data_IF_791144184535
#
_entry.id   IF_791144184535
#
_cell.length_a   1.000
_cell.length_b   1.000
_cell.length_c   1.000
_cell.angle_alpha   90.00
_cell.angle_beta   90.00
_cell.angle_gamma   90.00
#
_symmetry.space_group_name_H-M   'P 1'
#
loop_
_entity.id
_entity.type
_entity.pdbx_description
1 polymer ?
#
# COMPACT_ATOMS: atom_id res chain seq x y z
N UNK A 1 23.61 18.56 4.70
CA UNK A 1 24.32 17.43 3.59
C UNK A 1 24.06 17.63 2.19
N UNK A 2 24.61 16.96 1.38
CA UNK A 2 24.84 16.92 -0.01
C UNK A 2 23.12 16.48 -0.79
N UNK A 3 22.57 15.59 0.14
CA UNK A 3 21.23 15.35 -0.32
C UNK A 3 20.00 16.58 -0.16
N UNK A 4 20.20 17.34 0.73
CA UNK A 4 19.57 19.14 1.70
C UNK A 4 19.92 19.75 0.38
N UNK A 5 21.39 19.85 -0.21
CA UNK A 5 21.34 20.97 -1.17
C UNK A 5 20.41 20.65 -2.42
N UNK A 6 20.56 19.68 -2.30
CA UNK A 6 19.74 18.98 -3.89
C UNK A 6 18.29 19.45 -4.03
N UNK A 7 17.80 18.95 -2.85
CA UNK A 7 16.16 19.73 -2.23
C UNK A 7 16.03 21.03 -3.16
N UNK A 8 17.23 21.87 -2.02
CA UNK A 8 17.05 23.74 -2.15
C UNK A 8 17.60 23.92 -3.76
N UNK A 9 17.95 23.45 -4.43
CA UNK A 9 18.08 23.70 -5.55
C UNK A 9 16.98 23.34 -6.50
N UNK A 10 16.07 22.24 -6.51
CA UNK A 10 15.33 21.96 -6.85
C UNK A 10 13.42 23.19 -6.68
N UNK A 11 13.88 22.83 -5.44
CA UNK A 11 12.87 23.87 -5.13
C UNK A 11 12.68 25.79 -5.86
N UNK A 12 14.37 25.76 -5.61
CA UNK A 12 14.80 27.31 -6.22
C UNK A 12 14.83 27.63 -7.85
N UNK A 13 14.62 25.87 -8.39
CA UNK A 13 14.31 25.96 -9.79
C UNK A 13 12.82 25.50 -10.61
N UNK A 14 11.84 25.80 -9.39
CA UNK A 14 10.43 25.34 -9.62
C UNK A 14 10.37 23.96 -10.02
N UNK A 15 11.58 23.10 -9.54
CA UNK A 15 11.33 21.65 -10.01
C UNK A 15 10.10 20.98 -8.93
N UNK A 16 9.32 20.19 -9.75
CA UNK A 16 8.20 19.39 -9.13
C UNK A 16 8.66 18.24 -8.24
N UNK A 17 8.79 17.64 -7.37
CA UNK A 17 9.40 17.10 -6.32
C UNK A 17 8.04 15.95 -5.23
N UNK A 18 8.46 14.23 -5.41
CA UNK A 18 7.66 13.74 -4.76
C UNK A 18 8.59 12.66 -3.64
N UNK A 19 8.63 13.24 -2.31
CA UNK A 19 9.05 12.67 -1.28
C UNK A 19 9.11 11.18 -0.66
N UNK A 20 10.10 10.60 -0.50
CA UNK A 20 9.26 8.83 0.54
C UNK A 20 10.55 8.84 1.72
N UNK A 21 9.52 8.62 2.83
CA UNK A 21 10.82 8.59 3.90
C UNK A 21 10.25 7.14 4.39
N UNK A 22 11.41 6.78 4.59
CA UNK A 22 11.41 5.06 4.98
C UNK A 22 11.27 5.32 6.46
N UNK A 23 10.09 4.65 7.31
CA UNK A 23 10.18 5.05 8.54
C UNK A 23 10.78 3.65 9.48
N UNK A 24 12.00 4.06 10.18
CA UNK A 24 12.71 2.73 10.96
C UNK A 24 12.18 3.00 11.95
N UNK A 25 11.94 2.34 12.45
CA UNK A 25 11.23 2.09 14.65
C UNK A 25 12.70 2.53 15.32
N UNK A 26 12.26 3.79 16.31
CA UNK A 26 13.42 4.28 17.50
C UNK A 26 14.35 4.60 16.67
N UNK A 27 14.33 5.00 15.25
CA UNK A 27 15.41 5.67 14.73
C UNK A 27 14.94 7.01 14.31
N UNK A 28 14.05 7.32 13.47
CA UNK A 28 13.37 8.29 12.50
C UNK A 28 12.00 7.97 13.37
N UNK A 29 11.37 7.79 13.44
CA UNK A 29 9.91 7.64 13.93
C UNK A 29 9.41 8.98 14.64
N UNK A 30 8.05 8.47 15.31
CA UNK A 30 7.84 9.85 16.40
C UNK A 30 8.28 11.00 16.16
N UNK A 31 8.90 11.92 16.88
CA UNK A 31 9.01 13.41 16.89
C UNK A 31 9.79 13.33 15.58
N UNK A 32 10.72 12.75 15.62
CA UNK A 32 11.75 13.03 14.12
C UNK A 32 11.29 12.75 12.98
N UNK A 33 9.98 11.89 13.06
CA UNK A 33 9.74 11.75 11.48
C UNK A 33 8.55 13.13 11.75
N UNK A 34 7.78 13.45 12.76
CA UNK A 34 7.01 14.72 12.93
C UNK A 34 7.98 16.03 12.22
N UNK A 35 9.42 16.00 12.86
CA UNK A 35 10.41 17.08 12.35
C UNK A 35 10.38 16.76 11.18
N UNK A 36 11.18 15.88 10.72
CA UNK A 36 10.97 15.54 9.16
C UNK A 36 9.68 16.18 8.28
N UNK A 37 9.11 15.91 8.52
CA UNK A 37 7.83 16.51 7.52
C UNK A 37 7.47 18.03 7.78
N UNK A 38 7.80 18.43 8.65
CA UNK A 38 7.93 19.96 9.00
C UNK A 38 8.80 20.49 8.07
N UNK A 39 10.03 19.83 7.81
CA UNK A 39 11.09 20.35 7.39
C UNK A 39 10.86 20.25 6.09
N UNK A 40 9.75 19.29 5.61
CA UNK A 40 10.03 19.10 4.04
C UNK A 40 8.39 19.98 3.50
N UNK A 41 7.68 20.27 4.40
CA UNK A 41 6.40 21.35 4.15
C UNK A 41 6.98 22.75 3.53
N UNK A 42 8.23 23.10 3.88
CA UNK A 42 8.81 24.23 3.53
C UNK A 42 8.83 24.11 1.92
N UNK A 43 9.04 23.39 1.38
CA UNK A 43 9.56 23.22 -0.20
C UNK A 43 7.65 23.50 -0.55
N UNK A 44 6.92 23.06 0.16
CA UNK A 44 5.94 23.50 -0.70
C UNK A 44 5.95 24.35 -1.84
N UNK A 45 4.93 25.16 -3.08
CA UNK A 45 4.35 23.88 -3.42
C UNK A 45 5.14 22.91 -4.11
N UNK A 46 6.67 22.90 -4.33
CA UNK A 46 6.81 22.29 -5.24
C UNK A 46 7.55 20.70 -4.74
N UNK A 47 7.31 20.56 -3.57
CA UNK A 47 7.31 19.51 -2.63
C UNK A 47 5.77 18.47 -3.02
N UNK A 48 5.35 18.63 -3.73
CA UNK A 48 3.58 18.11 -3.94
C UNK A 48 3.13 17.02 -2.83
N UNK A 49 3.87 16.24 -3.04
CA UNK A 49 3.62 15.14 -1.67
C UNK A 49 4.85 14.19 -1.00
N UNK A 50 4.46 13.79 -0.08
CA UNK A 50 5.59 12.75 0.63
C UNK A 50 4.83 11.74 0.83
N UNK A 51 5.48 10.49 0.61
CA UNK A 51 4.91 9.17 1.22
C UNK A 51 5.73 8.74 2.23
N UNK A 52 5.00 8.53 3.68
CA UNK A 52 5.63 7.34 4.48
C UNK A 52 5.58 5.95 4.46
N UNK A 53 6.74 5.08 4.47
CA UNK A 53 6.93 3.70 4.31
C UNK A 53 7.55 3.19 5.52
N UNK A 54 6.57 1.84 6.16
CA UNK A 54 7.50 1.32 7.22
C UNK A 54 8.69 0.63 6.25
N UNK A 55 10.20 0.11 7.14
CA UNK A 55 10.98 -0.10 6.82
C UNK A 55 10.95 -1.78 6.60
N UNK A 56 11.02 -2.13 5.23
CA UNK A 56 11.23 -3.84 5.43
C UNK A 56 12.38 -4.25 6.10
N UNK A 57 12.17 -5.20 6.67
CA UNK A 57 13.47 -6.26 7.62
C UNK A 57 13.87 -7.29 7.40
N UNK A 58 14.45 -7.25 5.86
CA UNK A 58 15.05 -8.91 5.07
C UNK A 58 15.75 -9.60 6.17
N UNK A 59 15.91 -11.17 6.03
CA UNK A 59 16.87 -12.11 6.10
C UNK A 59 17.93 -11.60 6.68
N UNK A 60 18.62 -10.55 5.22
CA UNK A 60 20.31 -10.33 4.53
C UNK A 60 20.80 -9.17 5.40
N UNK A 61 20.16 -9.27 6.94
CA UNK A 61 20.85 -8.06 7.15
C UNK A 61 21.73 -8.13 8.17
N UNK A 62 22.56 -9.37 8.55
CA UNK A 62 23.42 -9.75 9.24
C UNK A 62 24.69 -8.68 9.38
N UNK A 63 25.15 -8.22 10.72
CA UNK A 63 26.10 -7.23 10.84
C UNK A 63 26.03 -5.46 10.37
N UNK A 64 24.17 -5.33 10.11
CA UNK A 64 23.48 -4.09 9.94
C UNK A 64 22.91 -3.43 11.16
N UNK A 65 22.71 -2.58 11.89
CA UNK A 65 22.04 -2.16 12.55
C UNK A 65 20.83 -2.71 12.97
N UNK A 66 20.50 -3.35 13.40
CA UNK A 66 19.10 -3.80 14.59
C UNK A 66 17.99 -3.00 13.95
N UNK A 67 16.86 -3.30 13.00
CA UNK A 67 15.89 -2.75 13.06
C UNK A 67 14.80 -3.22 13.64
N UNK A 68 13.57 -2.90 14.37
CA UNK A 68 12.53 -3.45 14.82
C UNK A 68 11.21 -3.32 13.94
N UNK A 69 10.11 -4.39 13.50
CA UNK A 69 8.81 -3.95 13.20
C UNK A 69 7.95 -3.37 14.42
N UNK A 70 6.86 -2.79 13.63
CA UNK A 70 6.40 -1.92 14.37
C UNK A 70 5.17 -2.79 14.62
N UNK A 71 4.26 -2.66 15.50
CA UNK A 71 3.07 -3.36 16.54
C UNK A 71 2.12 -2.48 15.86
N UNK A 72 0.73 -3.33 15.87
CA UNK A 72 -0.26 -2.74 15.11
C UNK A 72 -0.63 -1.04 16.03
N UNK A 73 -0.57 -1.46 17.19
CA UNK A 73 -0.76 0.07 17.91
C UNK A 73 0.33 1.21 17.49
N UNK A 74 1.55 0.86 17.26
CA UNK A 74 2.39 1.65 16.99
C UNK A 74 2.49 2.55 15.34
N UNK A 75 1.50 0.92 14.66
CA UNK A 75 1.39 1.51 13.44
C UNK A 75 -0.33 2.67 13.28
N UNK A 76 -0.67 2.11 14.11
CA UNK A 76 -1.95 3.71 14.58
C UNK A 76 -1.69 4.78 15.53
N UNK A 77 -0.56 4.96 15.58
CA UNK A 77 0.46 6.28 16.55
C UNK A 77 0.80 7.03 15.05
N UNK A 78 1.47 5.80 14.42
CA UNK A 78 2.00 6.78 12.64
C UNK A 78 1.18 7.25 12.21
N UNK A 79 -0.06 6.73 11.58
CA UNK A 79 -1.50 6.87 11.20
C UNK A 79 -2.50 8.05 11.48
N UNK A 80 -2.44 8.38 13.02
CA UNK A 80 -2.59 9.38 13.53
C UNK A 80 -2.33 10.93 13.58
N UNK A 81 -0.92 10.39 13.62
CA UNK A 81 0.20 11.73 13.74
C UNK A 81 -0.08 12.02 11.83
N UNK A 82 0.10 11.11 10.92
CA UNK A 82 0.65 11.69 9.66
C UNK A 82 -1.28 12.25 9.66
N UNK A 83 -2.16 11.83 9.84
CA UNK A 83 -3.46 12.23 9.18
C UNK A 83 -4.26 13.70 9.70
N UNK A 84 -3.17 13.88 11.23
CA UNK A 84 -3.47 15.06 11.76
C UNK A 84 -2.61 16.36 11.08
N UNK A 85 -1.37 16.08 10.43
CA UNK A 85 -0.53 17.01 9.51
C UNK A 85 -1.38 16.86 8.17
N UNK A 86 -2.33 15.86 8.02
CA UNK A 86 -2.81 16.26 5.91
C UNK A 86 -3.91 17.06 6.99
N UNK A 87 -4.75 17.09 7.44
CA UNK A 87 -5.70 18.28 7.88
C UNK A 87 -5.25 19.49 8.04
N UNK A 88 -4.31 19.53 8.44
CA UNK A 88 -3.39 20.95 8.54
C UNK A 88 -2.93 21.88 7.30
N UNK A 89 -2.10 20.90 6.50
CA UNK A 89 -1.25 21.10 5.33
C UNK A 89 -2.91 21.38 4.08
N UNK A 90 -3.92 20.53 4.38
CA UNK A 90 -5.29 20.17 3.53
C UNK A 90 -5.50 21.89 3.76
N UNK A 91 -6.32 22.20 5.01
CA UNK A 91 -6.76 23.61 5.34
C UNK A 91 -5.82 24.71 4.62
N UNK A 92 -4.48 24.81 4.57
CA UNK A 92 -3.67 25.58 4.79
C UNK A 92 -2.99 25.59 2.92
N UNK A 93 -2.73 24.98 2.15
CA UNK A 93 -2.95 24.49 1.12
C UNK A 93 -3.48 23.57 0.33
N UNK A 94 -4.52 23.46 0.33
CA UNK A 94 -5.15 22.55 -0.23
C UNK A 94 -4.93 21.18 -0.87
N UNK A 95 -3.56 20.54 -0.38
CA UNK A 95 -3.25 19.56 -0.59
C UNK A 95 -3.39 18.78 1.04
N UNK A 96 -2.82 17.53 0.77
CA UNK A 96 -2.74 16.32 2.34
C UNK A 96 -1.20 16.32 2.23
N UNK A 97 -0.69 16.37 1.34
CA UNK A 97 0.87 16.70 1.32
C UNK A 97 1.73 15.43 2.02
N UNK A 98 1.41 14.66 3.25
CA UNK A 98 2.32 13.87 4.12
C UNK A 98 0.87 12.75 4.15
N UNK A 99 1.45 11.57 3.04
CA UNK A 99 0.65 10.14 3.17
C UNK A 99 1.57 9.24 3.94
N UNK A 100 0.70 8.19 4.41
CA UNK A 100 1.11 6.68 4.94
C UNK A 100 0.80 5.66 3.77
N UNK A 101 2.01 4.82 3.89
CA UNK A 101 1.14 3.78 2.86
C UNK A 101 0.61 2.85 3.57
N UNK A 102 -0.24 2.11 2.76
CA UNK A 102 -1.33 1.12 2.51
C UNK A 102 -0.66 0.30 3.52
N UNK A 103 0.39 -0.19 3.75
CA UNK A 103 1.03 -1.23 4.74
C UNK A 103 0.67 -0.74 5.81
N UNK A 104 0.93 0.82 6.38
CA UNK A 104 0.37 1.12 7.93
C UNK A 104 -0.91 1.04 8.04
N UNK A 105 -1.77 0.86 7.29
CA UNK A 105 -3.02 0.48 7.29
C UNK A 105 -3.55 -0.82 7.62
N UNK A 106 -3.10 -1.88 7.07
CA UNK A 106 -3.04 -3.21 7.55
C UNK A 106 -2.59 -3.62 8.43
N UNK A 107 -1.27 -2.79 8.66
CA UNK A 107 -0.45 -3.58 9.49
C UNK A 107 -1.61 -2.61 10.98
N UNK A 108 -1.84 -1.46 11.49
CA UNK A 108 -2.43 -1.12 12.40
C UNK A 108 -4.03 -1.85 12.06
N UNK A 109 -4.51 -2.39 11.13
CA UNK A 109 -5.62 -3.06 11.28
C UNK A 109 -6.95 -1.92 10.48
N UNK A 110 -7.22 -0.75 10.23
CA UNK A 110 -7.85 0.07 9.60
C UNK A 110 -7.81 0.23 8.69
N UNK A 111 -9.26 0.76 8.35
CA UNK A 111 -9.84 0.70 7.21
C UNK A 111 -9.01 2.31 6.20
N UNK A 112 -9.08 1.79 4.92
CA UNK A 112 -8.05 2.47 4.23
C UNK A 112 -9.16 4.35 4.12
N UNK A 113 -8.61 5.32 3.89
CA UNK A 113 -8.78 6.56 3.46
C UNK A 113 -9.43 6.10 2.31
N UNK A 114 -10.59 7.64 2.73
CA UNK A 114 -11.30 7.50 0.82
C UNK A 114 -10.50 8.34 -0.20
N UNK A 115 -11.37 8.20 -1.46
CA UNK A 115 -10.54 8.57 -2.32
C UNK A 115 -9.96 10.04 -2.33
N UNK A 116 -10.15 10.83 -2.29
CA UNK A 116 -10.11 11.98 -2.01
C UNK A 116 -8.60 12.56 -1.32
N UNK A 117 -8.76 11.58 -0.72
CA UNK A 117 -7.73 11.93 0.73
C UNK A 117 -5.81 11.86 -0.12
N UNK A 118 -5.68 11.09 -1.29
CA UNK A 118 -4.85 10.40 -2.03
C UNK A 118 -4.68 11.41 -3.38
N UNK A 119 -4.79 12.98 -3.41
CA UNK A 119 -4.40 13.94 -3.99
C UNK A 119 -4.39 13.45 -5.37
N UNK A 120 -5.38 12.63 -5.86
CA UNK A 120 -5.28 12.37 -6.91
C UNK A 120 -4.46 11.03 -7.74
N UNK A 121 -3.63 10.10 -6.41
CA UNK A 121 -2.88 9.05 -6.03
C UNK A 121 -1.50 9.20 -6.78
N UNK A 122 -0.82 10.71 -6.50
CA UNK A 122 0.40 10.89 -7.03
C UNK A 122 1.26 10.07 -6.41
N UNK A 123 1.46 9.14 -5.57
CA UNK A 123 2.20 8.41 -4.74
C UNK A 123 2.16 6.73 -5.05
N UNK A 124 1.23 6.41 -5.99
CA UNK A 124 1.41 4.76 -6.26
C UNK A 124 1.99 4.30 -6.02
N UNK A 125 3.15 4.10 -6.83
CA UNK A 125 4.66 3.66 -6.78
C UNK A 125 4.77 3.42 -5.33
N UNK A 126 4.75 4.13 -4.32
CA UNK A 126 5.01 4.18 -3.43
C UNK A 126 4.18 3.19 -2.07
N UNK A 127 3.05 2.53 -2.94
CA UNK A 127 2.46 2.01 -1.86
C UNK A 127 1.37 3.16 -1.08
N UNK A 128 0.83 4.25 -2.03
CA UNK A 128 0.13 5.00 -1.18
C UNK A 128 -1.43 5.38 -1.65
N UNK A 129 -2.60 4.43 -1.15
CA UNK A 129 -3.87 4.31 -2.27
C UNK A 129 -3.92 3.08 -2.89
N UNK A 130 -3.50 2.37 -3.75
CA UNK A 130 -3.40 1.44 -3.75
C UNK A 130 -4.02 0.56 -3.78
N UNK A 131 -4.51 0.10 -2.65
CA UNK A 131 -5.66 -0.89 -2.27
C UNK A 131 -7.22 -0.09 -2.30
N UNK A 132 -7.03 1.38 -1.76
CA UNK A 132 -8.40 1.82 -2.11
C UNK A 132 -8.37 1.99 -3.66
N UNK A 133 -7.61 2.01 -4.57
CA UNK A 133 -7.86 2.41 -5.62
C UNK A 133 -8.73 1.01 -6.53
N UNK A 134 -7.76 -0.03 -5.68
CA UNK A 134 -7.99 -1.89 -6.24
C UNK A 134 -9.36 -1.87 -6.25
N UNK A 135 -10.00 -1.46 -4.17
CA UNK A 135 -11.24 -1.75 -3.78
C UNK A 135 -12.09 -0.72 -4.95
N UNK A 136 -12.23 0.37 -5.61
CA UNK A 136 -12.86 1.34 -6.20
C UNK A 136 -13.50 0.54 -7.69
N UNK A 137 -11.96 0.45 -8.09
CA UNK A 137 -11.84 -0.67 -9.24
C UNK A 137 -13.11 -1.53 -9.68
N UNK A 138 -12.51 -2.58 -8.59
CA UNK A 138 -13.46 -3.46 -8.48
C UNK A 138 -14.96 -3.45 -8.28
N UNK A 139 -15.55 -2.52 -7.31
CA UNK A 139 -16.82 -2.53 -7.11
C UNK A 139 -17.03 -1.74 -8.20
N UNK A 140 -16.46 -1.14 -9.08
CA UNK A 140 -17.11 0.00 -10.32
C UNK A 140 -16.88 -0.87 -11.23
N UNK A 141 -16.49 -1.92 -11.61
CA UNK A 141 -16.43 -3.06 -12.49
C UNK A 141 -17.47 -4.13 -12.42
N UNK A 142 -17.69 -4.38 -11.24
CA UNK A 142 -18.36 -5.21 -10.67
C UNK A 142 -20.11 -4.70 -11.07
N UNK A 143 -20.13 -3.41 -10.33
CA UNK A 143 -21.20 -2.63 -10.64
C UNK A 143 -21.69 -2.67 -12.25
N UNK A 144 -21.01 -2.19 -12.86
CA UNK A 144 -20.62 -2.31 -14.24
C UNK A 144 -21.03 -3.48 -15.22
N UNK A 145 -20.39 -4.70 -14.63
CA UNK A 145 -20.71 -5.94 -15.12
C UNK A 145 -22.43 -6.12 -14.99
N UNK A 146 -23.22 -5.95 -13.70
CA UNK A 146 -24.46 -6.59 -13.10
C UNK A 146 -25.33 -5.58 -14.12
N UNK A 147 -24.96 -4.11 -14.77
CA UNK A 147 -26.40 -3.65 -15.78
C UNK A 147 -25.57 -3.77 -17.12
N UNK A 148 -24.86 -4.87 -17.13
CA UNK A 148 -24.70 -5.19 -18.67
C UNK A 148 -25.64 -6.37 -19.42
N UNK A 149 -26.11 -6.30 -20.81
CA UNK A 149 -27.29 -7.10 -20.82
C UNK A 149 -26.75 -8.56 -20.53
N UNK A 150 -25.52 -8.99 -20.69
CA UNK A 150 -24.62 -10.27 -20.50
C UNK A 150 -25.08 -11.05 -19.07
N UNK A 151 -24.60 -9.99 -18.04
CA UNK A 151 -24.98 -10.50 -16.69
C UNK A 151 -26.11 -11.50 -16.73
N UNK A 152 -26.99 -11.53 -16.54
CA UNK A 152 -27.92 -13.02 -16.15
C UNK A 152 -27.09 -14.27 -17.15
N UNK A 153 -26.74 -13.99 -18.26
CA UNK A 153 -26.75 -15.10 -19.27
C UNK A 153 -25.06 -15.86 -18.28
N UNK A 154 -24.46 -14.78 -18.19
CA UNK A 154 -23.03 -14.92 -17.59
C UNK A 154 -22.85 -15.70 -16.02
N UNK A 155 -24.42 -15.07 -15.39
CA UNK A 155 -24.56 -16.13 -13.95
C UNK A 155 -24.79 -17.11 -13.94
N UNK A 156 -25.65 -17.50 -15.28
CA UNK A 156 -25.96 -18.91 -15.36
C UNK A 156 -24.93 -20.11 -15.83
N UNK A 157 -24.26 -19.24 -16.77
CA UNK A 157 -23.79 -20.19 -17.60
C UNK A 157 -21.98 -20.56 -17.57
N UNK A 158 -21.65 -19.12 -16.69
CA UNK A 158 -19.60 -19.17 -16.55
C UNK A 158 -19.46 -20.38 -15.50
N UNK A 159 -18.54 -21.09 -15.57
CA UNK A 159 -18.04 -21.98 -15.24
C UNK A 159 -16.43 -22.16 -15.24
N UNK A 160 -15.87 -22.00 -14.42
CA UNK A 160 -14.53 -21.28 -14.72
C UNK A 160 -13.52 -21.88 -12.69
N UNK A 161 -13.15 -22.52 -12.79
CA UNK A 161 -11.88 -22.62 -12.07
C UNK A 161 -10.34 -20.96 -12.09
N UNK A 162 -10.11 -20.55 -10.64
CA UNK A 162 -8.93 -19.81 -11.15
C UNK A 162 -8.67 -19.52 -9.92
N UNK A 163 -7.12 -19.51 -9.88
CA UNK A 163 -5.88 -19.78 -8.73
C UNK A 163 -5.43 -18.36 -8.61
N UNK A 164 -5.42 -17.60 -7.31
CA UNK A 164 -4.46 -16.30 -7.26
C UNK A 164 -3.42 -16.60 -6.35
N UNK A 165 -2.58 -16.61 -6.62
CA UNK A 165 -1.15 -15.90 -5.84
C UNK A 165 -0.96 -14.66 -5.06
N UNK A 166 -0.94 -14.29 -4.13
CA UNK A 166 -0.29 -13.31 -3.53
C UNK A 166 0.11 -12.79 -2.32
N UNK A 167 0.82 -11.64 -2.39
CA UNK A 167 1.97 -11.62 -1.13
C UNK A 167 0.62 -11.71 0.40
N UNK A 168 1.11 -11.90 1.72
CA UNK A 168 0.60 -12.23 2.80
C UNK A 168 -0.38 -10.81 2.89
N UNK A 169 -0.02 -9.45 2.59
CA UNK A 169 -0.12 -8.28 2.69
C UNK A 169 -1.38 -8.07 2.41
N UNK A 170 -1.63 -8.19 1.13
CA UNK A 170 -3.09 -8.09 0.29
C UNK A 170 -3.85 -9.38 0.57
N UNK A 171 -3.51 -10.24 1.00
CA UNK A 171 -4.34 -11.91 0.68
C UNK A 171 -5.88 -11.43 1.54
N UNK A 172 -6.15 -10.62 2.47
CA UNK A 172 -7.41 -10.84 2.98
C UNK A 172 -8.51 -10.20 2.04
N UNK A 173 -7.84 -8.81 1.55
CA UNK A 173 -8.57 -8.18 0.31
C UNK A 173 -9.22 -8.92 -1.14
N UNK A 174 -8.26 -9.39 -1.65
CA UNK A 174 -7.63 -10.46 -2.44
C UNK A 174 -8.89 -11.64 -2.45
N UNK A 175 -8.91 -11.75 -0.90
CA UNK A 175 -10.02 -13.27 -0.87
C UNK A 175 -11.46 -12.43 -0.42
N UNK A 176 -11.62 -11.51 0.21
CA UNK A 176 -12.76 -11.06 0.04
C UNK A 176 -13.28 -10.45 -1.23
N UNK A 177 -12.47 -10.34 -2.72
CA UNK A 177 -13.19 -9.94 -4.22
C UNK A 177 -13.52 -11.25 -4.07
N UNK A 178 -12.67 -12.17 -3.66
CA UNK A 178 -12.98 -13.49 -4.67
C UNK A 178 -14.23 -14.10 -4.45
N UNK A 179 -14.24 -14.04 -2.88
CA UNK A 179 -15.81 -14.52 -2.40
C UNK A 179 -16.68 -13.77 -2.79
N UNK A 180 -17.04 -12.73 -2.87
CA UNK A 180 -17.65 -11.94 -3.79
C UNK A 180 -18.08 -12.23 -5.09
N UNK A 181 -17.09 -12.83 -5.84
CA UNK A 181 -17.84 -13.12 -7.27
C UNK A 181 -18.05 -14.70 -6.96
N UNK A 182 -17.25 -15.70 -5.99
CA UNK A 182 -18.11 -16.70 -6.35
C UNK A 182 -19.68 -16.61 -6.28
N UNK A 183 -20.04 -15.52 -5.21
CA UNK A 183 -21.48 -15.39 -4.30
C UNK A 183 -22.32 -14.87 -5.71
N UNK A 184 -21.24 -13.95 -6.73
CA UNK A 184 -22.34 -13.45 -7.59
C UNK A 184 -22.50 -14.92 -8.84
N UNK A 185 -21.08 -15.43 -9.06
CA UNK A 185 -21.18 -16.24 -10.15
C UNK A 185 -21.06 -18.03 -9.66
N UNK A 186 -22.28 -18.68 -9.48
CA UNK A 186 -22.35 -19.92 -8.72
C UNK A 186 -21.48 -20.25 -9.46
N UNK A 187 -20.82 -20.87 -10.59
CA UNK A 187 -20.36 -21.31 -11.82
C UNK A 187 -18.56 -21.29 -11.45
N UNK A 188 -18.10 -20.25 -10.48
CA UNK A 188 -16.97 -19.75 -10.03
C UNK A 188 -16.58 -20.27 -9.06
N UNK A 189 -15.22 -21.09 -9.19
CA UNK A 189 -14.55 -20.78 -8.32
C UNK A 189 -13.10 -20.33 -8.52
N UNK A 190 -12.67 -19.84 -7.08
CA UNK A 190 -11.78 -18.74 -6.69
C UNK A 190 -10.70 -19.33 -5.52
N UNK A 191 -9.66 -20.13 -5.85
CA UNK A 191 -8.90 -20.01 -5.15
C UNK A 191 -7.44 -19.01 -4.78
N UNK A 192 -7.08 -18.76 -3.54
CA UNK A 192 -6.41 -17.68 -3.26
C UNK A 192 -5.34 -17.98 -2.02
N UNK A 193 -4.04 -18.25 -2.95
CA UNK A 193 -3.14 -18.61 -1.84
C UNK A 193 -2.42 -17.18 -1.38
N UNK A 194 -1.68 -17.28 0.15
CA UNK A 194 -0.62 -16.22 0.72
C UNK A 194 0.37 -17.02 0.50
N UNK A 195 1.28 -16.59 -0.54
CA UNK A 195 2.46 -16.97 -0.63
C UNK A 195 3.44 -15.94 0.59
N UNK A 196 4.26 -16.95 0.91
CA UNK A 196 5.07 -16.77 1.87
C UNK A 196 6.54 -16.19 0.83
N UNK A 197 6.95 -15.28 1.64
CA UNK A 197 8.06 -14.92 0.96
C UNK A 197 9.81 -15.70 2.08
N UNK A 198 10.12 -16.96 1.11
CA UNK A 198 11.43 -17.09 1.65
C UNK A 198 12.35 -16.95 1.13
N UNK A 199 12.73 -15.97 0.71
CA UNK A 199 13.84 -15.59 -0.08
C UNK A 199 14.04 -14.38 0.80
N UNK A 200 13.40 -13.15 0.46
CA UNK A 200 13.85 -11.95 1.59
C UNK A 200 13.64 -12.55 2.72
N UNK A 201 12.99 -13.24 3.38
CA UNK A 201 11.88 -13.54 5.13
C UNK A 201 10.56 -13.38 4.88
N UNK A 202 10.15 -13.85 6.25
CA UNK A 202 8.60 -13.72 5.98
C UNK A 202 8.16 -12.53 6.57
N UNK A 203 8.99 -11.49 6.61
CA UNK A 203 8.63 -10.03 7.41
C UNK A 203 8.62 -9.45 5.62
N UNK A 204 9.08 -9.93 5.10
CA UNK A 204 7.97 -8.93 3.75
C UNK A 204 7.32 -9.85 3.37
N UNK A 205 5.79 -9.14 3.29
CA UNK A 205 4.55 -9.37 2.97
C UNK A 205 4.17 -9.38 1.42
N UNK A 206 4.29 -8.15 1.02
CA UNK A 206 4.27 -7.21 -0.45
C UNK A 206 4.50 -8.34 -1.66
N UNK A 207 3.16 -8.21 -2.63
CA UNK A 207 3.41 -9.00 -3.52
C UNK A 207 4.32 -8.97 -4.34
N UNK A 208 4.93 -7.62 -4.62
CA UNK A 208 5.68 -7.20 -5.90
C UNK A 208 7.34 -8.25 -5.04
N UNK A 209 7.54 -8.17 -4.16
CA UNK A 209 8.93 -9.08 -4.07
C UNK A 209 8.92 -10.42 -3.80
N UNK A 210 8.08 -10.98 -4.45
CA UNK A 210 7.42 -12.65 -4.37
C UNK A 210 8.38 -13.29 -5.12
N UNK A 211 9.43 -14.36 -5.22
CA UNK A 211 10.00 -14.43 -6.14
C UNK A 211 9.01 -15.94 -6.73
N UNK A 212 9.72 -16.29 -8.10
CA UNK A 212 9.65 -17.64 -8.79
C UNK A 212 10.07 -19.21 -7.81
N UNK A 213 10.94 -18.77 -6.91
CA UNK A 213 11.10 -19.81 -6.11
C UNK A 213 10.23 -19.84 -5.09
N UNK A 214 9.55 -18.91 -4.39
CA UNK A 214 8.60 -19.25 -3.57
C UNK A 214 7.39 -19.08 -4.50
N UNK A 215 7.02 -18.99 -5.08
CA UNK A 215 5.74 -19.57 -5.56
C UNK A 215 5.64 -20.95 -6.01
N UNK A 216 6.75 -21.78 -7.00
CA UNK A 216 7.09 -23.01 -7.22
C UNK A 216 7.03 -24.16 -6.05
N UNK A 217 7.60 -23.32 -5.01
CA UNK A 217 7.99 -23.99 -3.90
C UNK A 217 6.69 -24.22 -2.77
N UNK A 218 5.74 -23.35 -3.19
CA UNK A 218 4.47 -23.43 -2.23
C UNK A 218 2.95 -23.65 -3.16
N UNK A 219 3.60 -23.78 -4.42
CA UNK A 219 1.97 -23.80 -5.34
C UNK A 219 2.34 -25.08 -6.34
N UNK A 220 3.73 -26.01 -6.69
CA UNK A 220 3.65 -27.16 -6.90
C UNK A 220 2.82 -28.51 -6.69
N UNK A 221 2.84 -28.50 -5.37
CA UNK A 221 2.42 -29.68 -4.91
C UNK A 221 0.52 -29.10 -4.79
N UNK A 222 -0.02 -28.15 -5.08
CA UNK A 222 -1.42 -27.96 -5.35
C UNK A 222 -1.95 -27.47 -6.63
N UNK A 223 -2.30 -28.95 -7.02
CA UNK A 223 -2.48 -29.22 -8.04
C UNK A 223 -3.92 -29.57 -8.32
N UNK A 224 -5.24 -28.22 -8.16
CA UNK A 224 -6.12 -29.11 -8.37
C UNK A 224 -7.28 -28.71 -9.49
#
# INVERSE_FOLDING_TARGET
SAASDVYKRQYENHIEMNGQVVVCKNVNDGKELERTIDDLSKFLPFMRSVSAVPAGITKYRAGLYPLELFTKEEAGQVIDMIESRQKKYYEEFGLHFIHASDEWYILAGREFPEEERYDGYIQLENGVGMMRLLINEFQEALEQLRRSQEYEQMKKSFSRTVTIATGKLTYQTISKFAQTLMEEFPGLTVHVYAIRNDFFGETITVSGLITGQDLIGQLKEKKE
#
